data_IF_740978749625
#
_entry.id   IF_740978749625
#
_cell.length_a   1.000
_cell.length_b   1.000
_cell.length_c   1.000
_cell.angle_alpha   90.00
_cell.angle_beta   90.00
_cell.angle_gamma   90.00
#
_symmetry.space_group_name_H-M   'P 1'
#
loop_
_entity.id
_entity.type
_entity.pdbx_description
1 polymer ?
#
# COMPACT_ATOMS: atom_id res chain seq x y z
N UNK A 1 -14.63 -12.20 29.85
CA UNK A 1 -13.06 -11.69 29.36
C UNK A 1 -12.54 -12.02 27.96
N UNK A 2 -13.65 -12.89 27.44
CA UNK A 2 -12.79 -12.86 26.03
C UNK A 2 -12.36 -11.82 25.20
N UNK A 3 -13.31 -10.97 24.83
CA UNK A 3 -12.46 -9.51 24.59
C UNK A 3 -11.43 -8.81 25.00
N UNK A 4 -11.01 -9.26 26.03
CA UNK A 4 -9.68 -8.47 26.56
C UNK A 4 -8.72 -9.59 26.78
N UNK A 5 -8.76 -10.47 25.98
CA UNK A 5 -7.60 -11.98 25.57
C UNK A 5 -7.47 -12.08 24.36
N UNK A 6 -8.59 -11.47 23.35
CA UNK A 6 -8.35 -10.93 22.10
C UNK A 6 -7.81 -9.69 21.85
N UNK A 7 -7.96 -8.62 22.63
CA UNK A 7 -7.10 -7.10 22.16
C UNK A 7 -6.13 -7.41 22.69
N UNK A 8 -5.36 -8.38 23.72
CA UNK A 8 -3.94 -7.62 24.54
C UNK A 8 -3.37 -9.05 24.28
N UNK A 9 -3.51 -9.95 24.04
CA UNK A 9 -3.10 -11.44 23.64
C UNK A 9 -3.00 -11.71 22.29
N UNK A 10 -4.12 -11.85 21.46
CA UNK A 10 -4.19 -12.34 20.12
C UNK A 10 -3.76 -11.81 18.85
N UNK A 11 -4.89 -10.12 19.44
CA UNK A 11 -4.73 -9.39 18.45
C UNK A 11 -3.27 -8.48 18.27
N UNK A 12 -2.03 -8.00 19.44
CA UNK A 12 -0.73 -7.79 19.19
C UNK A 12 0.20 -8.99 18.92
N UNK A 13 -0.24 -10.30 19.58
CA UNK A 13 0.65 -11.84 18.58
C UNK A 13 0.43 -11.34 17.31
N UNK A 14 -0.76 -11.54 16.79
CA UNK A 14 -1.19 -11.85 15.08
C UNK A 14 -0.81 -9.78 14.15
N UNK A 15 -0.17 -9.40 15.02
CA UNK A 15 -0.23 -7.98 14.54
C UNK A 15 0.96 -7.98 13.45
N UNK A 16 2.27 -8.76 13.28
CA UNK A 16 2.96 -8.60 12.36
C UNK A 16 2.51 -9.27 11.30
N UNK A 17 1.61 -10.35 11.66
CA UNK A 17 0.95 -11.22 10.18
C UNK A 17 0.18 -10.27 9.71
N UNK A 18 -0.45 -9.74 10.17
CA UNK A 18 -1.75 -8.92 10.06
C UNK A 18 -1.42 -7.61 9.09
N UNK A 19 -0.11 -7.12 9.38
CA UNK A 19 0.59 -6.23 8.81
C UNK A 19 1.35 -6.35 7.62
N UNK A 20 1.61 -7.53 8.06
CA UNK A 20 2.21 -8.24 6.47
C UNK A 20 0.97 -8.31 5.45
N UNK A 21 -0.01 -8.91 5.35
CA UNK A 21 -0.59 -9.52 4.86
C UNK A 21 -1.57 -8.48 4.42
N UNK A 22 -1.95 -7.06 5.50
CA UNK A 22 -2.45 -6.06 5.04
C UNK A 22 -1.66 -5.16 3.75
N UNK A 23 0.25 -5.07 4.05
CA UNK A 23 0.35 -4.11 2.97
C UNK A 23 0.34 -5.65 1.72
N UNK A 24 0.39 -6.49 2.30
CA UNK A 24 0.24 -7.53 0.75
C UNK A 24 -1.47 -7.47 -0.21
N UNK A 25 -2.06 -7.19 0.64
CA UNK A 25 -3.41 -6.96 -0.07
C UNK A 25 -3.83 -5.79 -0.63
N UNK A 26 -2.75 -4.16 -0.02
CA UNK A 26 -3.04 -3.12 -0.22
C UNK A 26 -2.07 -2.85 -2.02
N UNK A 27 -1.02 -3.77 -1.73
CA UNK A 27 -0.20 -3.78 -3.29
C UNK A 27 -0.78 -4.57 -4.42
N UNK A 28 -2.00 -5.46 -3.69
CA UNK A 28 -2.73 -6.39 -5.13
C UNK A 28 -3.96 -5.69 -5.48
N UNK A 29 -4.20 -4.58 -4.37
CA UNK A 29 -5.59 -3.97 -4.46
C UNK A 29 -5.08 -2.62 -6.29
N UNK A 30 -3.62 -2.13 -6.04
CA UNK A 30 -3.30 -1.26 -7.72
C UNK A 30 -3.10 -2.22 -8.67
N UNK A 31 -2.89 -3.43 -8.70
CA UNK A 31 -2.27 -4.66 -9.77
C UNK A 31 -4.10 -4.63 -10.69
N UNK A 32 -5.09 -5.29 -10.16
CA UNK A 32 -6.52 -4.89 -10.21
C UNK A 32 -7.01 -3.82 -10.82
N UNK A 33 -5.99 -2.96 -11.42
CA UNK A 33 -6.71 -1.78 -12.28
C UNK A 33 -7.28 -2.05 -13.43
N UNK A 34 -7.12 -3.17 -14.19
CA UNK A 34 -7.48 -3.64 -15.08
C UNK A 34 -8.76 -3.62 -15.57
N UNK A 35 -9.11 -5.26 -14.50
CA UNK A 35 -10.54 -5.37 -14.26
C UNK A 35 -11.56 -4.58 -13.93
N UNK A 36 -10.80 -3.39 -12.83
CA UNK A 36 -11.97 -2.48 -11.96
C UNK A 36 -11.83 -1.79 -12.71
N UNK A 37 -11.59 -1.07 -14.17
CA UNK A 37 -11.49 -0.49 -15.47
C UNK A 37 -13.22 -1.21 -15.87
N UNK A 38 -13.28 -2.30 -16.00
CA UNK A 38 -14.34 -3.14 -16.74
C UNK A 38 -15.74 -2.91 -15.67
N UNK A 39 -15.26 -2.79 -14.11
CA UNK A 39 -16.52 -3.17 -13.45
C UNK A 39 -16.74 -1.73 -12.69
N UNK A 40 -16.30 -0.75 -12.34
CA UNK A 40 -15.93 0.57 -11.91
C UNK A 40 -16.86 1.20 -12.74
N UNK A 41 -17.42 1.21 -13.96
CA UNK A 41 -18.10 1.96 -15.37
C UNK A 41 -17.80 3.39 -14.53
N UNK A 42 -18.68 4.40 -14.58
CA UNK A 42 -18.31 5.91 -14.58
C UNK A 42 -17.78 6.54 -13.55
N UNK A 43 -17.11 5.70 -12.65
CA UNK A 43 -16.28 5.71 -11.37
C UNK A 43 -15.08 5.93 -11.55
N UNK A 44 -14.21 7.06 -11.15
CA UNK A 44 -12.82 7.48 -11.61
C UNK A 44 -12.36 7.36 -10.07
N UNK A 45 -11.17 5.88 -10.06
CA UNK A 45 -11.15 5.45 -8.86
C UNK A 45 -8.82 6.24 -8.93
N UNK A 46 -8.38 6.61 -8.08
CA UNK A 46 -7.10 7.27 -8.00
C UNK A 46 -6.23 6.25 -9.20
N UNK A 47 -6.01 4.96 -9.05
CA UNK A 47 -5.83 4.08 -10.21
C UNK A 47 -6.11 4.19 -11.46
N UNK A 48 -7.46 4.21 -11.63
CA UNK A 48 -8.40 4.16 -13.05
C UNK A 48 -7.74 5.47 -13.40
N UNK A 49 -7.75 7.23 -12.46
CA UNK A 49 -7.28 8.14 -13.27
C UNK A 49 -5.83 8.16 -13.90
N UNK A 50 -5.00 7.79 -12.91
CA UNK A 50 -3.72 7.64 -13.17
C UNK A 50 -3.55 6.84 -14.18
N UNK A 51 -4.30 5.77 -14.84
CA UNK A 51 -3.86 5.23 -15.78
C UNK A 51 -4.66 5.97 -17.06
N UNK A 52 -5.63 6.36 -16.92
CA UNK A 52 -6.21 7.30 -17.91
C UNK A 52 -5.45 8.48 -18.07
N UNK A 53 -4.37 9.32 -17.31
CA UNK A 53 -3.39 10.33 -17.74
C UNK A 53 -2.53 9.96 -18.28
N UNK A 54 -2.00 8.43 -17.75
CA UNK A 54 -0.91 7.93 -18.75
C UNK A 54 -1.19 7.87 -20.44
N UNK A 55 -2.13 7.35 -20.59
CA UNK A 55 -2.91 6.74 -22.09
C UNK A 55 -3.40 7.99 -23.00
N UNK A 56 -4.07 8.84 -22.24
CA UNK A 56 -4.40 10.53 -22.71
C UNK A 56 -4.10 11.28 -21.85
N UNK A 57 -2.77 11.96 -21.70
CA UNK A 57 -2.12 13.08 -21.05
C UNK A 57 -3.32 14.15 -20.99
N UNK A 58 -3.70 14.76 -20.07
CA UNK A 58 -4.84 16.32 -20.53
C UNK A 58 -3.52 17.34 -19.02
N UNK A 59 -3.70 16.65 -18.06
CA UNK A 59 -3.01 17.58 -17.65
C UNK A 59 -1.52 17.30 -16.90
N UNK A 60 -0.24 17.33 -18.04
CA UNK A 60 1.14 16.44 -17.08
C UNK A 60 1.76 16.54 -15.69
N UNK A 61 1.65 18.26 -14.97
CA UNK A 61 1.58 18.48 -14.36
C UNK A 61 1.48 18.08 -13.11
N UNK A 62 0.31 17.90 -12.99
CA UNK A 62 -0.73 17.49 -11.81
C UNK A 62 -0.37 15.53 -11.61
N UNK A 63 -0.72 15.10 -12.65
CA UNK A 63 -0.42 13.75 -12.83
C UNK A 63 0.67 13.18 -12.35
N UNK A 64 1.68 14.38 -12.50
CA UNK A 64 3.09 14.05 -11.70
C UNK A 64 3.48 14.19 -10.54
N UNK A 65 2.94 14.86 -9.82
CA UNK A 65 3.19 15.59 -8.25
C UNK A 65 2.05 14.14 -7.51
N UNK A 66 0.78 14.05 -8.27
CA UNK A 66 0.08 13.04 -7.73
C UNK A 66 1.16 11.42 -7.65
N UNK A 67 1.51 11.16 -8.82
CA UNK A 67 2.27 9.64 -9.14
C UNK A 67 3.27 10.10 -8.19
N UNK A 68 4.22 11.11 -7.76
CA UNK A 68 5.19 11.43 -6.56
C UNK A 68 4.73 10.84 -5.24
N UNK A 69 3.74 11.23 -5.27
CA UNK A 69 2.91 11.32 -3.71
C UNK A 69 2.69 9.97 -3.53
N UNK A 70 2.16 9.40 -4.23
CA UNK A 70 1.67 7.67 -4.01
C UNK A 70 2.95 6.79 -4.06
N UNK A 71 4.15 7.21 -4.76
CA UNK A 71 5.03 6.61 -4.69
C UNK A 71 5.82 6.64 -3.28
N UNK A 72 6.03 8.04 -3.11
CA UNK A 72 6.74 8.41 -1.99
C UNK A 72 5.98 7.46 -0.71
N UNK A 73 4.39 7.69 -0.59
CA UNK A 73 3.69 7.70 0.69
C UNK A 73 3.85 5.99 0.68
N UNK A 74 3.83 5.17 -0.39
CA UNK A 74 4.57 3.57 -0.58
C UNK A 74 5.87 3.20 0.14
N UNK A 75 6.38 4.27 -0.90
CA UNK A 75 8.03 3.50 -0.74
C UNK A 75 9.23 3.89 0.54
N UNK A 76 8.15 5.26 1.41
CA UNK A 76 8.93 5.63 2.72
C UNK A 76 8.98 4.51 3.58
N UNK A 77 7.45 4.27 3.99
CA UNK A 77 7.37 3.48 4.82
C UNK A 77 7.91 1.40 5.05
N UNK A 78 8.22 1.36 3.67
CA UNK A 78 9.09 0.31 3.12
C UNK A 78 10.45 0.33 3.22
N UNK A 79 11.07 1.15 2.46
CA UNK A 79 12.46 1.75 3.25
C UNK A 79 12.92 1.96 4.17
N UNK A 80 12.09 2.59 4.95
CA UNK A 80 12.23 2.62 6.75
C UNK A 80 12.20 1.25 7.31
N UNK A 81 11.27 0.53 7.37
CA UNK A 81 11.38 -0.83 7.50
C UNK A 81 12.30 -1.71 7.19
N UNK A 82 12.93 -1.71 6.08
CA UNK A 82 14.33 -2.09 5.54
C UNK A 82 15.60 -1.79 6.27
N UNK A 83 15.25 -0.60 6.39
CA UNK A 83 16.53 -0.22 6.88
C UNK A 83 16.40 -0.56 8.51
N UNK A 84 15.27 -0.20 9.06
CA UNK A 84 15.18 -0.66 10.71
C UNK A 84 15.75 -2.43 10.54
N UNK A 85 15.06 -2.90 9.84
CA UNK A 85 15.56 -4.66 9.25
C UNK A 85 17.21 -4.84 9.37
N UNK A 86 17.69 -4.43 8.78
CA UNK A 86 19.01 -4.55 8.48
C UNK A 86 20.12 -3.69 9.60
N UNK A 87 19.59 -2.82 9.81
CA UNK A 87 19.85 -2.46 11.43
C UNK A 87 19.82 -3.87 12.86
N UNK A 88 18.97 -4.77 12.39
CA UNK A 88 18.59 -5.45 13.42
C UNK A 88 19.64 -6.64 12.98
N UNK A 89 20.06 -6.88 12.10
CA UNK A 89 20.56 -8.21 11.11
C UNK A 89 22.77 -8.11 11.53
N UNK A 90 23.01 -7.03 11.96
CA UNK A 90 24.61 -6.52 12.71
C UNK A 90 24.72 -6.74 14.38
N UNK A 91 23.67 -7.11 14.94
CA UNK A 91 24.04 -7.45 16.51
C UNK A 91 23.83 -8.68 16.30
N UNK A 92 23.72 -9.69 15.92
CA UNK A 92 23.34 -11.19 16.24
C UNK A 92 24.74 -11.96 15.40
N UNK A 93 26.22 -11.71 15.65
CA UNK A 93 27.21 -11.96 15.45
C UNK A 93 28.18 -11.81 16.38
#
# INVERSE_FOLDING_TARGET
DGFQTFRYIVLPNLATALLAGGMLAFALSFDEVIVTTFTAGQQSTLPIWIFSQLTRPRDRPVTNVVAFLVVSITAIPILYAHFLSQRSGDTAE
#
